data_IF_078064773666
#
_entry.id   IF_078064773666
#
_cell.length_a   1.000
_cell.length_b   1.000
_cell.length_c   1.000
_cell.angle_alpha   90.00
_cell.angle_beta   90.00
_cell.angle_gamma   90.00
#
_symmetry.space_group_name_H-M   'P 1'
#
loop_
_entity.id
_entity.type
_entity.pdbx_description
1 polymer ?
#
# COMPACT_ATOMS: atom_id res chain seq x y z
N UNK A 1 4.84 -0.02 -12.66
CA UNK A 1 6.16 -0.88 -12.37
C UNK A 1 7.40 -0.59 -12.41
N UNK A 2 7.83 0.83 -13.19
CA UNK A 2 8.96 0.79 -13.17
C UNK A 2 9.40 1.81 -11.69
N UNK A 3 8.55 2.37 -10.71
CA UNK A 3 8.86 3.00 -9.90
C UNK A 3 9.26 2.02 -8.63
N UNK A 4 8.84 0.44 -8.70
CA UNK A 4 9.49 -0.68 -7.46
C UNK A 4 10.66 -1.01 -8.08
N UNK A 5 11.27 -1.07 -9.40
CA UNK A 5 12.55 -1.69 -10.24
C UNK A 5 13.32 -0.46 -9.35
N UNK A 6 12.96 0.95 -9.35
CA UNK A 6 13.61 1.95 -9.18
C UNK A 6 14.29 1.85 -7.47
N UNK A 7 13.07 1.81 -6.63
CA UNK A 7 13.56 1.55 -5.31
C UNK A 7 14.58 0.07 -5.19
N UNK A 8 14.40 -0.63 -5.73
CA UNK A 8 15.26 -1.86 -5.73
C UNK A 8 16.83 -1.54 -6.01
N UNK A 9 16.69 -0.43 -6.87
CA UNK A 9 18.03 0.23 -7.68
C UNK A 9 18.72 0.66 -6.33
N UNK A 10 17.48 1.36 -5.54
CA UNK A 10 18.61 2.11 -4.32
C UNK A 10 19.02 1.31 -3.83
N UNK A 11 17.97 0.47 -3.51
CA UNK A 11 18.07 -0.89 -2.76
C UNK A 11 20.02 -1.24 -2.83
N UNK A 12 20.29 -1.52 -3.94
CA UNK A 12 20.72 -2.65 -4.75
C UNK A 12 22.58 -1.56 -4.61
N UNK A 13 22.12 -0.06 -5.01
CA UNK A 13 23.24 0.76 -4.35
C UNK A 13 23.65 0.79 -2.64
N UNK A 14 22.75 1.11 -2.22
CA UNK A 14 23.27 0.82 -0.90
C UNK A 14 23.97 -0.41 -0.30
N UNK A 15 23.65 -1.85 -0.55
CA UNK A 15 24.30 -2.73 -0.43
C UNK A 15 25.78 -2.65 -1.19
N UNK A 16 25.89 -2.67 -2.26
CA UNK A 16 27.09 -2.43 -2.69
C UNK A 16 28.14 -1.64 -2.31
N UNK A 17 27.76 -0.30 -2.13
CA UNK A 17 28.11 1.09 -1.63
C UNK A 17 27.75 0.92 0.57
N UNK A 18 27.82 -0.29 1.42
CA UNK A 18 27.23 -0.40 2.96
C UNK A 18 28.51 0.36 3.62
N UNK A 19 30.16 -0.01 3.81
CA UNK A 19 31.08 0.45 4.05
C UNK A 19 31.28 1.74 3.28
N UNK A 20 30.63 2.21 2.40
CA UNK A 20 30.95 3.75 1.90
C UNK A 20 30.12 4.95 2.34
N UNK A 21 30.58 6.30 2.59
CA UNK A 21 29.33 7.40 2.93
C UNK A 21 28.07 7.29 2.29
N UNK A 22 27.33 7.35 2.40
CA UNK A 22 26.11 7.19 1.54
C UNK A 22 25.42 8.54 2.21
N UNK A 23 25.59 9.00 0.79
CA UNK A 23 24.70 10.25 1.12
C UNK A 23 23.16 10.22 0.42
N UNK A 24 22.35 10.86 1.11
CA UNK A 24 20.26 10.39 0.65
C UNK A 24 20.14 10.79 -0.65
N UNK A 25 20.78 11.91 -1.43
CA UNK A 25 20.48 12.47 -2.29
C UNK A 25 20.77 11.71 -3.37
N UNK A 26 21.89 10.73 -3.36
CA UNK A 26 22.52 9.90 -3.97
C UNK A 26 21.78 8.90 -4.39
N UNK A 27 21.74 8.11 -3.09
CA UNK A 27 20.82 7.05 -3.20
C UNK A 27 19.10 7.47 -3.90
N UNK A 28 18.88 8.47 -3.50
CA UNK A 28 17.24 9.15 -4.23
C UNK A 28 17.59 8.97 -5.75
N UNK A 29 18.52 9.76 -6.48
CA UNK A 29 19.05 9.49 -7.54
C UNK A 29 18.81 8.69 -8.38
N UNK A 30 19.11 6.87 -7.84
CA UNK A 30 19.05 6.35 -8.24
C UNK A 30 17.43 5.22 -8.42
N UNK A 31 16.42 5.96 -7.39
CA UNK A 31 15.32 5.59 -8.09
C UNK A 31 14.62 6.77 -8.36
N UNK A 32 15.26 8.05 -9.10
CA UNK A 32 14.63 9.20 -10.03
C UNK A 32 13.95 9.56 -9.28
N UNK A 33 13.98 10.12 -8.04
CA UNK A 33 13.08 10.61 -7.39
C UNK A 33 13.78 11.83 -6.27
N UNK A 34 13.61 12.45 -5.70
CA UNK A 34 13.71 13.64 -4.42
C UNK A 34 14.04 12.80 -3.61
N UNK A 35 15.03 13.47 -2.47
CA UNK A 35 15.42 12.78 -1.53
C UNK A 35 14.29 12.84 -0.34
N UNK A 36 13.27 13.88 -0.34
CA UNK A 36 12.59 13.69 0.90
C UNK A 36 11.52 12.45 0.43
N UNK A 37 11.18 12.47 -0.90
CA UNK A 37 10.18 11.64 -1.56
C UNK A 37 10.75 10.33 -1.52
N UNK A 38 11.94 10.07 -1.61
CA UNK A 38 12.37 8.76 -1.73
C UNK A 38 12.54 8.03 -0.23
N UNK A 39 12.77 9.36 0.81
CA UNK A 39 12.96 8.63 2.00
C UNK A 39 11.40 8.27 2.75
N UNK A 40 10.67 9.24 2.30
CA UNK A 40 8.88 8.62 2.40
C UNK A 40 8.16 7.68 2.15
N UNK A 41 8.56 7.34 0.74
CA UNK A 41 8.46 6.25 -0.13
C UNK A 41 8.83 5.02 0.87
N UNK A 42 10.02 5.43 0.56
CA UNK A 42 10.92 3.78 1.20
C UNK A 42 10.91 3.29 2.51
N UNK A 43 10.40 4.76 3.42
CA UNK A 43 9.94 3.92 4.57
C UNK A 43 8.20 3.68 4.85
N UNK A 44 7.64 3.95 3.97
CA UNK A 44 6.09 3.68 3.91
C UNK A 44 6.20 2.14 3.13
N UNK A 45 6.78 2.03 2.17
CA UNK A 45 7.21 0.39 2.04
C UNK A 45 7.52 -0.69 2.60
N UNK A 46 8.65 -0.29 3.15
CA UNK A 46 9.64 -1.23 4.05
C UNK A 46 9.42 -1.07 5.38
N UNK A 47 8.45 -0.28 6.00
CA UNK A 47 8.16 -0.38 7.51
C UNK A 47 9.99 0.57 8.43
N UNK A 48 10.69 0.68 7.72
CA UNK A 48 11.82 1.29 8.56
C UNK A 48 12.18 2.35 7.41
N UNK A 49 12.94 3.39 8.60
CA UNK A 49 13.49 4.87 7.98
C UNK A 49 14.54 4.36 7.10
N UNK A 50 15.18 4.59 5.92
CA UNK A 50 15.97 4.68 5.08
C UNK A 50 17.09 4.69 6.32
N UNK A 51 17.64 5.48 7.26
CA UNK A 51 18.81 5.49 8.06
C UNK A 51 19.10 4.23 9.12
N UNK A 52 17.62 3.84 9.22
CA UNK A 52 17.18 2.48 10.20
C UNK A 52 17.94 1.52 9.01
N UNK A 53 17.39 0.85 8.32
CA UNK A 53 17.92 -0.04 7.07
C UNK A 53 19.36 0.11 6.81
N UNK A 54 19.91 1.46 6.64
CA UNK A 54 21.71 1.00 6.78
C UNK A 54 22.27 1.12 7.84
N UNK A 55 21.76 1.05 9.00
CA UNK A 55 22.19 0.96 10.72
C UNK A 55 22.33 -0.71 10.53
N UNK A 56 20.97 -0.92 10.13
CA UNK A 56 20.92 -2.67 10.29
C UNK A 56 21.71 -3.40 10.03
N UNK A 57 21.83 -3.75 8.07
CA UNK A 57 22.61 -3.79 7.21
C UNK A 57 23.90 -3.71 7.58
N UNK A 58 24.79 -2.31 7.86
CA UNK A 58 25.99 -2.39 8.28
C UNK A 58 26.07 -3.37 9.99
N UNK A 59 25.28 -3.14 11.06
CA UNK A 59 25.20 -4.06 12.09
C UNK A 59 25.42 -5.76 11.65
N UNK A 60 24.69 -5.64 10.60
CA UNK A 60 24.63 -7.47 9.90
C UNK A 60 26.10 -8.04 9.16
N UNK A 61 26.55 -6.85 8.53
CA UNK A 61 27.75 -7.39 8.04
C UNK A 61 29.05 -7.06 8.69
N UNK A 62 28.95 -6.58 10.13
CA UNK A 62 29.74 -5.92 10.90
C UNK A 62 29.78 -7.19 11.32
N UNK A 63 29.06 -8.00 11.99
CA UNK A 63 28.94 -9.44 12.57
C UNK A 63 29.89 -10.24 12.19
N UNK A 64 30.30 -10.49 10.77
CA UNK A 64 30.96 -11.38 10.11
C UNK A 64 32.51 -11.13 10.71
N UNK A 65 32.85 -9.89 10.67
CA UNK A 65 34.01 -9.22 11.06
C UNK A 65 34.07 -9.50 12.08
N UNK A 66 33.13 -9.47 13.24
CA UNK A 66 33.20 -9.19 14.57
C UNK A 66 33.59 -11.01 15.12
N UNK A 67 33.05 -11.52 14.78
CA UNK A 67 32.82 -13.32 14.94
C UNK A 67 33.60 -14.19 14.16
N UNK A 68 34.44 -13.83 12.99
CA UNK A 68 35.63 -14.90 12.17
C UNK A 68 36.68 -14.21 12.13
N UNK A 69 37.22 -12.88 12.62
CA UNK A 69 38.60 -12.21 12.02
C UNK A 69 38.91 -11.73 13.55
N UNK A 70 40.47 -11.39 13.45
CA UNK A 70 41.27 -10.79 14.63
C UNK A 70 41.62 -9.03 14.61
N UNK A 71 40.16 -8.55 13.36
CA UNK A 71 40.07 -7.03 13.66
C UNK A 71 39.82 -6.15 14.90
N UNK A 72 40.39 -5.35 15.13
CA UNK A 72 40.13 -4.78 16.31
C UNK A 72 38.72 -3.97 16.30
N UNK A 73 38.03 -3.90 17.36
CA UNK A 73 36.45 -3.37 17.07
C UNK A 73 36.07 -2.03 17.03
N UNK A 74 37.51 -1.29 17.44
CA UNK A 74 37.46 -0.03 17.00
C UNK A 74 37.55 0.36 15.25
N UNK A 75 38.27 -0.27 14.18
CA UNK A 75 38.95 -0.63 13.35
C UNK A 75 37.42 -1.14 12.20
N UNK A 76 36.95 -2.27 12.87
CA UNK A 76 35.43 -2.84 12.67
C UNK A 76 34.66 -1.21 12.67
N UNK A 77 33.98 -0.88 13.74
CA UNK A 77 33.57 0.24 13.91
C UNK A 77 33.76 1.50 12.77
N UNK A 78 34.75 1.99 12.32
CA UNK A 78 35.72 3.11 11.32
C UNK A 78 34.68 2.42 9.95
N UNK A 79 34.95 1.12 9.70
CA UNK A 79 34.79 0.31 8.09
C UNK A 79 33.16 0.06 7.87
N UNK A 80 32.60 0.38 9.16
CA UNK A 80 31.14 0.51 8.49
C UNK A 80 30.41 1.15 9.06
N UNK A 81 31.25 2.48 8.96
CA UNK A 81 30.62 3.70 9.23
C UNK A 81 30.39 4.66 10.42
N UNK A 82 30.99 3.72 11.36
CA UNK A 82 30.71 4.66 12.80
C UNK A 82 31.78 5.44 13.31
N UNK A 83 31.13 6.71 13.51
CA UNK A 83 32.24 7.96 14.15
C UNK A 83 33.04 7.55 15.16
N UNK A 84 32.45 6.86 15.89
CA UNK A 84 33.07 5.91 17.19
C UNK A 84 32.74 5.08 17.59
N UNK A 85 33.96 4.16 18.25
CA UNK A 85 33.57 2.81 18.82
C UNK A 85 32.95 2.43 19.75
N UNK A 86 32.07 3.40 20.50
CA UNK A 86 31.31 3.56 21.60
C UNK A 86 29.91 3.76 21.11
N UNK A 87 29.88 4.33 19.96
CA UNK A 87 28.56 4.56 18.70
C UNK A 87 28.41 2.69 18.77
N UNK A 88 29.25 2.13 17.81
CA UNK A 88 29.14 0.94 17.03
C UNK A 88 28.80 -0.09 18.50
N UNK A 89 29.88 0.19 19.36
CA UNK A 89 29.08 -0.68 20.64
C UNK A 89 27.92 -0.83 21.15
N UNK A 90 27.16 0.36 21.53
CA UNK A 90 25.96 0.89 21.92
C UNK A 90 24.81 0.05 20.78
N UNK A 91 25.08 0.39 19.16
CA UNK A 91 24.44 0.35 18.41
C UNK A 91 24.50 -1.01 18.27
N UNK A 92 25.77 -1.76 18.11
CA UNK A 92 25.56 -2.99 18.31
C UNK A 92 24.57 -4.28 19.64
N UNK A 93 24.68 -3.75 20.70
CA UNK A 93 24.55 -4.07 21.59
C UNK A 93 22.89 -4.21 21.56
N UNK A 94 22.45 -2.69 21.42
CA UNK A 94 21.16 -2.53 20.97
C UNK A 94 20.47 -3.40 19.70
N UNK A 95 20.98 -4.18 19.03
CA UNK A 95 20.75 -4.84 17.40
C UNK A 95 20.77 -6.58 18.34
N UNK A 96 21.52 -6.50 19.16
CA UNK A 96 22.14 -7.98 19.27
C UNK A 96 21.77 -8.34 20.52
N UNK A 97 22.21 -7.63 21.55
CA UNK A 97 21.73 -7.63 22.92
C UNK A 97 22.67 -7.95 23.75
N UNK A 98 24.04 -8.01 22.79
CA UNK A 98 25.55 -8.43 23.35
C UNK A 98 26.62 -7.12 22.96
N UNK A 99 27.58 -6.91 23.24
CA UNK A 99 28.70 -6.21 22.80
C UNK A 99 29.68 -7.08 21.90
N UNK A 100 29.82 -5.97 20.69
CA UNK A 100 31.11 -7.24 19.65
C UNK A 100 31.99 -8.22 20.57
N UNK A 101 32.61 -7.05 21.93
CA UNK A 101 33.72 -7.88 22.55
C UNK A 101 32.74 -9.34 23.05
N UNK A 102 32.12 -9.39 23.38
CA UNK A 102 31.18 -10.49 24.11
C UNK A 102 30.61 -11.46 22.91
N UNK A 103 30.72 -10.84 22.04
CA UNK A 103 29.85 -11.91 21.09
C UNK A 103 31.12 -12.70 20.43
N UNK A 104 32.48 -11.88 20.47
CA UNK A 104 33.56 -12.42 19.88
C UNK A 104 34.08 -13.92 20.57
N UNK A 105 33.90 -13.65 22.50
CA UNK A 105 34.66 -14.41 23.31
C UNK A 105 33.75 -15.30 23.18
N UNK A 106 32.55 -15.52 23.27
CA UNK A 106 31.64 -16.66 23.74
C UNK A 106 31.11 -17.56 22.47
N UNK A 107 31.60 -16.79 21.01
CA UNK A 107 30.61 -17.19 19.87
C UNK A 107 29.45 -17.54 19.34
N UNK A 108 28.92 -16.64 20.28
CA UNK A 108 27.52 -16.29 19.83
C UNK A 108 26.94 -16.66 17.97
N UNK A 109 25.81 -17.20 17.94
CA UNK A 109 25.33 -16.95 17.16
C UNK A 109 23.80 -15.52 17.34
N UNK A 110 24.44 -15.19 16.11
CA UNK A 110 24.04 -13.45 15.84
C UNK A 110 23.27 -13.58 15.07
N UNK A 111 22.12 -13.08 14.62
CA UNK A 111 21.05 -13.54 13.91
C UNK A 111 21.13 -12.29 12.13
N UNK A 112 21.03 -12.30 11.71
CA UNK A 112 21.47 -11.35 10.17
C UNK A 112 19.96 -10.63 10.40
N UNK A 113 20.24 -9.10 9.45
CA UNK A 113 19.27 -8.17 9.26
C UNK A 113 19.18 -9.05 7.65
N UNK A 114 18.40 -9.27 6.36
CA UNK A 114 18.31 -9.67 5.40
C UNK A 114 18.68 -8.51 4.54
N UNK A 115 19.26 -8.10 3.34
CA UNK A 115 18.93 -7.35 2.90
C UNK A 115 17.68 -7.52 2.06
N UNK A 116 16.72 -6.45 2.15
CA UNK A 116 15.67 -6.24 1.52
C UNK A 116 15.51 -6.71 -0.05
N UNK A 117 14.59 -7.45 -0.48
CA UNK A 117 14.32 -7.57 -1.85
C UNK A 117 12.71 -7.01 -2.15
N UNK A 118 12.60 -6.07 -2.34
CA UNK A 118 11.42 -5.28 -2.61
C UNK A 118 10.78 -6.02 -3.92
N UNK A 119 11.32 -6.39 -4.61
CA UNK A 119 10.38 -7.84 -5.39
C UNK A 119 10.11 -9.05 -4.49
N UNK A 120 10.81 -9.65 -3.89
CA UNK A 120 10.48 -10.62 -2.85
C UNK A 120 9.21 -9.88 -1.77
N UNK A 121 9.61 -9.10 -1.10
CA UNK A 121 8.69 -8.34 -0.58
C UNK A 121 6.87 -7.92 -0.81
N UNK A 122 7.15 -8.13 -2.23
CA UNK A 122 5.47 -7.99 -3.41
C UNK A 122 5.19 -9.52 -3.44
N UNK A 123 6.38 -9.99 -3.97
CA UNK A 123 5.98 -11.64 -3.88
C UNK A 123 5.57 -12.50 -2.50
N UNK A 124 5.82 -11.67 -1.50
CA UNK A 124 4.98 -12.06 -0.11
C UNK A 124 3.60 -12.33 0.50
N UNK A 125 2.77 -12.30 -0.54
CA UNK A 125 1.62 -13.08 -0.48
C UNK A 125 1.25 -12.96 -1.45
N UNK A 126 1.87 -13.54 -3.24
CA UNK A 126 0.89 -14.77 -3.97
C UNK A 126 2.45 -15.11 -4.55
N UNK A 127 3.04 -16.36 -4.62
CA UNK A 127 3.69 -16.78 -5.21
C UNK A 127 3.86 -17.30 -6.92
N UNK A 128 3.30 -16.39 -7.21
CA UNK A 128 2.74 -16.55 -8.93
C UNK A 128 2.25 -14.87 -9.59
N UNK A 129 3.26 -14.11 -9.56
CA UNK A 129 3.74 -12.62 -10.52
C UNK A 129 4.35 -13.40 -11.62
N UNK A 130 3.59 -14.01 -12.40
CA UNK A 130 4.11 -14.40 -13.73
C UNK A 130 4.85 -12.98 -14.37
N UNK A 131 5.89 -13.18 -14.95
CA UNK A 131 6.50 -12.09 -15.69
C UNK A 131 5.37 -11.59 -16.65
N UNK A 132 4.98 -9.99 -15.86
CA UNK A 132 3.69 -9.28 -16.21
C UNK A 132 4.16 -8.94 -18.15
N UNK A 133 5.37 -8.27 -17.82
CA UNK A 133 6.22 -7.35 -19.19
C UNK A 133 5.62 -8.41 -20.32
N UNK A 134 5.75 -9.78 -20.53
CA UNK A 134 5.61 -10.79 -21.67
C UNK A 134 4.55 -10.25 -21.97
N UNK A 135 3.16 -10.39 -21.27
CA UNK A 135 1.99 -9.76 -21.57
C UNK A 135 1.84 -8.96 -23.12
N UNK A 136 2.42 -7.67 -22.86
CA UNK A 136 2.12 -6.83 -23.68
C UNK A 136 1.28 -5.63 -22.85
N UNK A 137 0.05 -5.75 -21.42
CA UNK A 137 -0.91 -5.22 -21.80
C UNK A 137 -0.66 -5.21 -19.85
N UNK A 138 -0.70 -4.62 -18.92
CA UNK A 138 -1.13 -4.14 -17.52
C UNK A 138 -2.74 -3.99 -17.54
N UNK A 139 -3.15 -4.15 -16.45
CA UNK A 139 -4.54 -3.75 -15.67
C UNK A 139 -4.33 -3.17 -15.26
N UNK A 140 -5.30 -1.78 -15.64
CA UNK A 140 -4.86 -0.63 -14.59
C UNK A 140 -5.78 -0.85 -13.45
N UNK A 141 -7.06 -0.68 -13.88
CA UNK A 141 -8.24 -0.57 -12.69
C UNK A 141 -8.76 -1.65 -13.30
N UNK A 142 -9.76 -2.22 -12.15
CA UNK A 142 -10.57 -3.08 -12.29
C UNK A 142 -11.99 -2.57 -10.96
N UNK A 143 -12.81 -1.80 -11.75
CA UNK A 143 -14.03 -1.77 -10.88
C UNK A 143 -15.52 -2.74 -11.60
N UNK A 144 -16.52 -2.08 -10.42
CA UNK A 144 -18.01 -3.18 -10.35
C UNK A 144 -18.98 -2.41 -11.61
N UNK A 145 -19.56 -2.89 -12.33
CA UNK A 145 -20.29 -2.21 -13.34
C UNK A 145 -21.61 -1.95 -13.34
N UNK A 146 -22.09 -0.69 -13.19
CA UNK A 146 -23.84 -0.43 -12.90
C UNK A 146 -24.07 -0.32 -14.08
N UNK A 147 -25.49 -0.48 -14.65
CA UNK A 147 -26.42 -0.26 -15.40
C UNK A 147 -27.44 0.27 -15.16
N UNK A 148 -27.52 1.54 -15.95
CA UNK A 148 -28.95 2.32 -15.47
C UNK A 148 -29.39 3.01 -16.32
N UNK A 149 -30.71 3.19 -16.84
CA UNK A 149 -31.56 3.98 -17.69
C UNK A 149 -31.71 5.66 -17.49
N UNK A 150 -31.30 5.62 -16.88
CA UNK A 150 -31.45 7.29 -16.40
C UNK A 150 -30.17 7.51 -15.76
N UNK A 151 -28.95 8.04 -15.97
CA UNK A 151 -27.78 8.31 -15.67
C UNK A 151 -27.79 9.41 -14.52
N UNK A 152 -28.62 10.61 -14.93
CA UNK A 152 -28.37 11.41 -14.18
C UNK A 152 -29.13 11.50 -12.80
N UNK A 153 -30.88 10.75 -13.08
CA UNK A 153 -31.70 10.11 -11.76
C UNK A 153 -30.89 9.07 -10.80
N UNK A 154 -29.75 8.53 -11.39
CA UNK A 154 -28.97 7.55 -10.42
C UNK A 154 -28.03 8.24 -9.66
N UNK A 155 -27.13 9.12 -10.62
CA UNK A 155 -26.02 10.47 -10.02
C UNK A 155 -26.86 10.83 -9.09
N UNK A 156 -27.39 11.10 -8.98
CA UNK A 156 -28.43 12.11 -7.94
C UNK A 156 -28.56 11.48 -6.71
N UNK A 157 -29.02 10.30 -7.23
CA UNK A 157 -29.26 9.44 -5.85
C UNK A 157 -28.31 8.73 -4.96
N UNK A 158 -27.29 8.32 -6.12
CA UNK A 158 -26.03 8.28 -5.01
C UNK A 158 -24.68 9.12 -3.96
N UNK A 159 -25.58 10.91 -4.41
CA UNK A 159 -24.84 11.92 -3.76
C UNK A 159 -26.28 12.03 -2.91
N UNK A 160 -27.23 11.61 -2.57
CA UNK A 160 -28.29 12.21 -2.11
C UNK A 160 -28.50 10.89 -0.72
N UNK A 161 -28.68 9.75 -1.27
CA UNK A 161 -28.41 8.82 -0.50
C UNK A 161 -27.31 8.41 0.41
N UNK A 162 -26.23 8.37 -0.64
CA UNK A 162 -25.07 7.39 -0.03
C UNK A 162 -24.16 8.44 0.52
N UNK A 163 -24.15 9.88 0.04
CA UNK A 163 -23.26 10.98 0.09
C UNK A 163 -21.80 10.57 -1.05
N UNK A 164 -22.23 9.79 -2.00
CA UNK A 164 -20.62 9.52 -3.03
C UNK A 164 -20.80 10.58 -4.24
N UNK A 165 -19.96 10.84 -4.55
CA UNK A 165 -19.86 11.40 -5.35
C UNK A 165 -20.00 10.82 -6.84
N UNK A 166 -20.77 11.22 -8.09
CA UNK A 166 -21.76 10.47 -8.74
C UNK A 166 -21.27 11.17 -10.19
N UNK A 167 -20.57 10.87 -11.14
CA UNK A 167 -20.24 12.03 -12.79
C UNK A 167 -20.49 11.59 -14.03
N UNK A 168 -21.22 12.30 -14.44
CA UNK A 168 -21.61 11.66 -15.82
C UNK A 168 -20.64 12.11 -16.96
N UNK A 169 -19.77 11.42 -17.31
CA UNK A 169 -18.37 11.54 -17.91
C UNK A 169 -18.65 11.68 -19.45
N UNK A 170 -19.93 11.18 -20.13
CA UNK A 170 -20.30 10.96 -21.64
C UNK A 170 -21.60 10.98 -21.56
N UNK A 171 -21.83 12.31 -22.60
CA UNK A 171 -23.24 11.40 -23.02
C UNK A 171 -23.21 12.01 -24.37
N UNK A 172 -24.23 11.29 -25.32
CA UNK A 172 -24.76 10.87 -27.01
C UNK A 172 -25.32 12.35 -27.20
N UNK A 173 -25.40 12.61 -28.50
CA UNK A 173 -25.57 13.52 -29.52
C UNK A 173 -27.45 13.96 -29.17
N UNK A 174 -28.08 13.30 -28.04
CA UNK A 174 -29.51 13.57 -27.64
C UNK A 174 -29.29 14.15 -25.60
N UNK A 175 -28.03 14.25 -25.27
CA UNK A 175 -27.42 14.41 -24.05
C UNK A 175 -27.95 13.21 -23.50
N UNK A 176 -28.44 12.16 -23.62
CA UNK A 176 -28.51 11.14 -22.42
C UNK A 176 -27.16 10.73 -22.51
N UNK A 177 -26.96 10.26 -20.50
CA UNK A 177 -25.82 9.70 -19.94
C UNK A 177 -25.12 8.49 -20.28
N UNK A 178 -24.37 7.78 -21.15
CA UNK A 178 -23.82 7.05 -22.01
C UNK A 178 -22.51 6.14 -21.13
N UNK A 179 -21.72 7.29 -20.45
CA UNK A 179 -20.55 6.66 -18.97
C UNK A 179 -20.71 7.53 -17.82
N UNK A 180 -20.33 7.05 -16.64
CA UNK A 180 -20.07 7.75 -15.60
C UNK A 180 -19.54 6.88 -14.92
N UNK A 181 -19.19 7.55 -13.57
CA UNK A 181 -18.15 6.80 -12.40
C UNK A 181 -18.94 7.35 -11.13
N UNK A 182 -18.84 6.67 -10.04
CA UNK A 182 -19.37 6.79 -8.82
C UNK A 182 -17.80 6.78 -7.80
N UNK A 183 -17.58 7.72 -7.03
CA UNK A 183 -16.97 7.14 -6.21
C UNK A 183 -17.01 7.71 -4.95
N UNK A 184 -16.76 7.20 -3.36
CA UNK A 184 -17.00 7.70 -1.71
C UNK A 184 -16.19 8.64 -1.49
N UNK A 185 -15.53 9.63 -2.50
CA UNK A 185 -14.94 10.84 -2.68
C UNK A 185 -14.68 11.15 -3.30
N UNK A 186 -14.12 12.54 -3.30
CA UNK A 186 -14.12 13.58 -4.58
C UNK A 186 -13.56 12.66 -5.74
N UNK A 187 -13.45 12.81 -7.26
CA UNK A 187 -13.21 12.22 -8.06
C UNK A 187 -12.00 12.75 -8.83
N UNK A 188 -11.36 14.16 -8.10
CA UNK A 188 -10.50 14.66 -8.45
C UNK A 188 -9.14 13.93 -7.72
N UNK A 189 -9.17 13.59 -6.60
CA UNK A 189 -8.48 13.00 -6.12
C UNK A 189 -7.82 11.44 -6.63
N UNK A 190 -8.63 10.55 -7.66
CA UNK A 190 -8.10 9.86 -8.40
C UNK A 190 -7.30 10.18 -9.88
N UNK A 191 -7.64 11.34 -10.39
CA UNK A 191 -7.10 12.27 -11.38
C UNK A 191 -6.11 12.50 -10.90
N UNK A 192 -5.77 12.84 -9.70
CA UNK A 192 -4.30 13.75 -9.03
C UNK A 192 -3.39 12.65 -8.72
N UNK A 193 -3.59 11.53 -8.74
CA UNK A 193 -3.42 9.92 -8.34
C UNK A 193 -2.82 9.97 -6.58
N UNK A 194 -3.92 10.75 -5.83
CA UNK A 194 -3.66 11.17 -4.48
C UNK A 194 -4.52 9.63 -3.82
N UNK A 195 -5.50 9.07 -4.42
CA UNK A 195 -6.58 8.13 -3.76
C UNK A 195 -6.53 7.20 -4.96
N UNK A 196 -6.32 5.41 -4.95
CA UNK A 196 -6.47 4.54 -5.98
C UNK A 196 -8.02 4.72 -6.25
N UNK A 197 -8.82 4.20 -7.57
CA UNK A 197 -9.89 4.15 -7.21
C UNK A 197 -10.19 2.92 -6.39
N UNK A 198 -11.49 3.21 -6.26
CA UNK A 198 -12.33 2.07 -5.46
C UNK A 198 -14.25 2.61 -5.86
N UNK A 199 -14.41 2.85 -6.34
CA UNK A 199 -15.54 3.34 -7.12
C UNK A 199 -16.30 1.86 -7.90
N UNK A 200 -17.15 2.51 -8.63
CA UNK A 200 -18.16 1.74 -9.80
C UNK A 200 -18.05 2.07 -10.53
N UNK A 201 -18.06 1.52 -11.93
CA UNK A 201 -18.18 2.72 -13.61
C UNK A 201 -20.05 2.23 -13.67
N UNK A 202 -20.20 3.54 -14.07
CA UNK A 202 -22.00 3.95 -14.67
C UNK A 202 -22.25 3.67 -16.41
N UNK A 203 -23.19 3.32 -16.52
CA UNK A 203 -23.60 2.43 -18.23
C UNK A 203 -24.36 3.12 -18.68
N UNK A 204 -24.97 2.87 -19.46
CA UNK A 204 -26.44 3.39 -20.05
C UNK A 204 -27.01 1.91 -20.11
N UNK A 205 -27.88 1.17 -19.53
CA UNK A 205 -28.57 -0.08 -20.20
C UNK A 205 -29.53 -0.31 -18.82
N UNK A 206 -30.14 -1.73 -19.21
CA UNK A 206 -30.73 -2.25 -18.30
C UNK A 206 -30.25 -2.78 -17.36
N UNK A 207 -31.05 -2.37 -16.22
CA UNK A 207 -30.13 -2.89 -14.43
C UNK A 207 -30.78 -4.60 -14.41
N UNK A 208 -29.48 -4.93 -13.58
CA UNK A 208 -28.98 -6.47 -13.39
C UNK A 208 -30.20 -6.52 -12.58
N UNK A 209 -30.53 -5.72 -11.57
CA UNK A 209 -31.06 -6.20 -10.21
C UNK A 209 -30.66 -7.34 -10.08
N UNK A 210 -29.15 -7.52 -9.25
CA UNK A 210 -28.37 -8.44 -8.53
C UNK A 210 -27.63 -7.54 -7.64
N UNK A 211 -26.93 -8.27 -6.61
CA UNK A 211 -25.34 -7.49 -6.43
C UNK A 211 -24.62 -7.47 -7.68
N UNK A 212 -24.35 -6.36 -7.23
CA UNK A 212 -23.46 -5.22 -8.27
C UNK A 212 -21.99 -4.99 -7.73
N UNK A 213 -21.89 -4.60 -6.18
CA UNK A 213 -21.07 -4.47 -5.33
C UNK A 213 -20.88 -4.98 -3.91
N UNK A 214 -19.66 -5.49 -3.59
CA UNK A 214 -19.25 -5.39 -2.47
C UNK A 214 -18.08 -4.92 -2.17
N UNK A 215 -18.16 -3.72 -0.59
CA UNK A 215 -17.43 -2.72 -0.18
C UNK A 215 -16.83 -3.24 1.56
N UNK A 216 -15.96 -3.23 1.25
CA UNK A 216 -15.25 -3.23 3.17
C UNK A 216 -15.72 -1.88 3.16
N UNK A 217 -16.22 -1.48 4.50
CA UNK A 217 -16.03 0.07 5.53
C UNK A 217 -15.96 0.09 6.77
N UNK A 218 -15.52 1.08 7.37
CA UNK A 218 -15.64 0.99 8.75
C UNK A 218 -16.93 1.96 9.20
N UNK A 219 -17.47 1.63 10.23
CA UNK A 219 -18.58 1.90 10.57
C UNK A 219 -19.79 1.62 9.95
N UNK A 220 -20.10 0.17 9.65
CA UNK A 220 -21.40 0.37 9.57
C UNK A 220 -22.50 0.30 9.58
N UNK A 221 -22.60 0.87 11.23
CA UNK A 221 -23.94 1.36 12.03
C UNK A 221 -23.88 2.96 11.40
N UNK A 222 -22.75 3.57 11.55
CA UNK A 222 -23.21 4.93 11.04
C UNK A 222 -23.57 4.70 9.47
N UNK A 223 -23.54 4.23 8.79
CA UNK A 223 -23.77 4.07 7.05
C UNK A 223 -25.37 3.38 7.40
N UNK A 224 -25.88 2.65 8.12
CA UNK A 224 -27.19 2.11 8.50
C UNK A 224 -27.77 3.34 8.76
N UNK A 225 -27.48 4.19 9.67
CA UNK A 225 -28.34 5.52 10.20
C UNK A 225 -28.11 6.26 9.29
N UNK A 226 -27.41 6.54 8.71
CA UNK A 226 -26.89 8.23 7.19
C UNK A 226 -28.26 7.33 6.47
N UNK A 227 -27.96 6.38 5.47
CA UNK A 227 -28.89 5.93 5.03
C UNK A 227 -30.05 5.90 4.94
N UNK A 228 -30.59 5.48 6.28
CA UNK A 228 -32.21 6.34 6.75
C UNK A 228 -32.30 7.46 7.06
N UNK A 229 -31.51 8.02 7.69
CA UNK A 229 -31.69 9.82 7.76
C UNK A 229 -32.23 10.71 6.79
N UNK A 230 -31.15 10.17 5.46
CA UNK A 230 -31.66 10.53 4.22
C UNK A 230 -32.82 9.97 3.58
N UNK A 231 -33.34 9.12 4.21
CA UNK A 231 -35.24 8.84 3.33
C UNK A 231 -34.91 7.26 3.15
N UNK A 232 -34.28 6.65 3.11
CA UNK A 232 -33.95 5.58 1.81
C UNK A 232 -34.57 4.21 2.90
N UNK A 233 -35.27 3.77 3.16
CA UNK A 233 -35.75 2.35 3.77
C UNK A 233 -35.40 1.28 2.86
N UNK A 234 -34.89 1.18 1.44
CA UNK A 234 -34.38 0.01 0.85
C UNK A 234 -32.91 -0.23 1.81
N UNK A 235 -32.87 -0.67 2.87
CA UNK A 235 -31.76 -1.16 3.15
C UNK A 235 -32.09 -2.19 3.98
N UNK A 236 -31.02 -3.22 4.30
CA UNK A 236 -31.50 -4.75 5.02
C UNK A 236 -30.68 -4.30 6.55
N UNK A 237 -31.49 -5.01 7.74
CA UNK A 237 -30.78 -5.37 8.72
C UNK A 237 -29.09 -5.62 8.91
N UNK A 238 -28.28 -5.13 9.76
CA UNK A 238 -26.83 -5.68 9.55
C UNK A 238 -27.13 -7.13 10.50
N UNK A 239 -26.52 -7.78 9.79
CA UNK A 239 -25.88 -9.32 9.91
C UNK A 239 -24.92 -9.29 10.36
N UNK A 240 -24.42 -10.39 11.61
CA UNK A 240 -23.14 -11.15 11.85
C UNK A 240 -23.12 -12.58 10.44
N UNK A 241 -22.02 -12.55 9.85
CA UNK A 241 -21.50 -13.96 8.71
C UNK A 241 -20.59 -14.82 9.67
N UNK A 242 -20.60 -15.82 9.40
CA UNK A 242 -19.75 -16.64 9.56
C UNK A 242 -18.25 -16.74 9.64
N UNK A 243 -17.90 -16.12 8.98
CA UNK A 243 -16.81 -15.40 8.82
C UNK A 243 -16.08 -14.16 9.62
N UNK A 244 -16.42 -13.75 11.02
CA UNK A 244 -16.29 -12.81 11.70
C UNK A 244 -16.38 -11.47 11.08
N UNK A 245 -17.54 -11.05 10.16
CA UNK A 245 -17.44 -9.81 9.61
C UNK A 245 -19.38 -9.35 9.89
N UNK A 246 -19.57 -8.26 9.85
CA UNK A 246 -20.91 -7.55 9.32
C UNK A 246 -21.66 -7.49 8.25
N UNK A 247 -22.59 -7.33 7.46
CA UNK A 247 -22.95 -6.62 6.53
C UNK A 247 -24.61 -6.64 6.50
N UNK A 248 -24.82 -5.68 5.58
CA UNK A 248 -26.14 -4.95 5.17
C UNK A 248 -26.14 -4.76 3.44
N UNK A 249 -27.18 -4.62 3.28
CA UNK A 249 -27.43 -4.62 1.68
C UNK A 249 -27.77 -2.97 1.57
N UNK A 250 -27.94 -2.36 0.31
CA UNK A 250 -28.82 -1.53 0.18
C UNK A 250 -29.36 -1.56 -1.39
N UNK A 251 -30.38 -1.58 -1.26
CA UNK A 251 -31.04 -1.59 -2.85
C UNK A 251 -30.83 -0.50 -3.34
N UNK A 252 -30.68 -0.21 -4.48
CA UNK A 252 -30.68 0.97 -5.07
C UNK A 252 -31.77 1.66 -6.05
N UNK A 253 -31.79 2.62 -6.41
CA UNK A 253 -33.30 3.08 -6.95
C UNK A 253 -33.95 2.12 -8.28
N UNK A 254 -32.73 1.47 -9.18
CA UNK A 254 -33.42 0.48 -10.15
C UNK A 254 -33.41 -0.58 -9.80
N UNK A 255 -33.46 -0.89 -8.03
CA UNK A 255 -33.44 -2.54 -7.72
C UNK A 255 -32.34 -3.27 -7.82
N UNK A 256 -31.04 -2.87 -8.29
CA UNK A 256 -29.88 -3.37 -7.74
C UNK A 256 -29.11 -3.33 -6.45
N UNK A 257 -28.26 -4.57 -6.12
CA UNK A 257 -28.16 -4.52 -4.51
C UNK A 257 -26.32 -4.03 -4.39
N UNK A 258 -26.09 -3.40 -3.25
CA UNK A 258 -24.58 -2.60 -2.93
C UNK A 258 -24.50 -3.69 -1.12
N UNK A 259 -23.67 -4.66 -1.64
CA UNK A 259 -23.50 -4.92 0.17
C UNK A 259 -22.22 -4.69 0.57
N UNK A 260 -22.57 -3.92 1.77
CA UNK A 260 -21.56 -3.40 2.42
C UNK A 260 -21.41 -4.52 3.42
N UNK A 261 -19.42 -4.48 3.84
CA UNK A 261 -19.03 -5.03 4.46
C UNK A 261 -18.41 -4.67 5.60
N UNK A 262 -18.31 -4.61 6.97
CA UNK A 262 -17.33 -4.33 7.82
C UNK A 262 -16.62 -5.36 9.00
N UNK A 263 -15.47 -5.83 8.58
CA UNK A 263 -14.39 -6.84 9.51
C UNK A 263 -14.22 -6.32 10.83
N UNK A 264 -14.63 -7.46 12.09
CA UNK A 264 -15.05 -7.32 13.20
C UNK A 264 -13.71 -7.87 13.81
#
# INVERSE_FOLDING_TARGET
MDSIINIQKAVDYIEDNICEKLEYSIIAKQAYMSSFHFQKLFSLIIGYTLGEYIRNRRLSFSREDVLSTDMKIIDIAFKYGYSTPEGFTRAFYRFYGVTPLAARRRQCSLDSFAKISIQSMLEGESGRMKDLSKRGYSVQDNGAVYYTNDMDKTSKWFEDVLGWYAGVEARNDEGIGTYGCVLPFPGELVHMKIADFNGFHMFYGEPDKRVILFTNITGIDKLYSFVKENGWNKISEIKEQPWGGRTCNVTTIDGSIITFCELI
#
